data_IF_502391602965
#
_entry.id   IF_502391602965
#
_cell.length_a   1.000
_cell.length_b   1.000
_cell.length_c   1.000
_cell.angle_alpha   90.00
_cell.angle_beta   90.00
_cell.angle_gamma   90.00
#
_symmetry.space_group_name_H-M   'P 1'
#
loop_
_entity.id
_entity.type
_entity.pdbx_description
1 polymer ?
#
# COMPACT_ATOMS: atom_id res chain seq x y z
N UNK A 1 13.41 -49.86 39.37
CA UNK A 1 14.73 -50.01 40.57
C UNK A 1 15.38 -48.65 40.40
N UNK A 2 15.52 -47.67 40.80
CA UNK A 2 14.71 -47.06 41.32
C UNK A 2 15.56 -45.91 42.70
N UNK A 3 14.51 -45.19 42.57
CA UNK A 3 15.40 -44.08 43.94
C UNK A 3 16.91 -43.92 44.31
N UNK A 4 17.50 -42.23 44.31
CA UNK A 4 16.70 -41.03 44.12
C UNK A 4 17.02 -39.93 45.12
N UNK A 5 16.99 -38.37 45.45
CA UNK A 5 16.79 -37.45 46.26
C UNK A 5 17.71 -37.02 46.87
N UNK A 6 17.83 -36.02 47.15
CA UNK A 6 17.17 -34.81 47.04
C UNK A 6 17.98 -33.68 47.68
N UNK A 7 17.32 -32.18 47.65
CA UNK A 7 17.37 -31.04 48.00
C UNK A 7 18.56 -30.18 47.29
N UNK A 8 18.16 -28.59 46.97
CA UNK A 8 17.54 -27.72 47.41
C UNK A 8 17.79 -26.66 48.04
N UNK A 9 17.99 -25.13 48.17
CA UNK A 9 16.75 -24.45 48.03
C UNK A 9 17.21 -23.24 48.08
N UNK A 10 16.49 -22.16 47.06
CA UNK A 10 16.55 -20.25 47.19
C UNK A 10 17.53 -20.06 47.81
N UNK A 11 17.84 -18.13 47.69
CA UNK A 11 16.99 -16.95 47.83
C UNK A 11 17.40 -16.46 46.46
N UNK A 12 17.28 -15.19 45.75
CA UNK A 12 16.20 -13.71 46.46
C UNK A 12 17.66 -12.32 46.21
N UNK A 13 17.38 -11.92 45.36
CA UNK A 13 18.55 -10.70 45.25
C UNK A 13 18.76 -9.99 46.48
N UNK A 14 19.69 -8.79 46.24
CA UNK A 14 18.97 -7.39 46.45
C UNK A 14 19.96 -6.64 45.46
N UNK A 15 19.34 -5.81 44.81
CA UNK A 15 19.69 -4.68 44.33
C UNK A 15 19.77 -3.36 45.66
N UNK A 16 20.72 -2.35 45.74
CA UNK A 16 20.36 -0.81 45.32
C UNK A 16 21.93 0.01 44.97
N UNK A 17 21.17 1.23 44.47
CA UNK A 17 20.33 2.40 44.06
C UNK A 17 20.82 3.32 42.94
N UNK A 18 19.83 3.99 42.89
CA UNK A 18 20.06 5.22 41.97
C UNK A 18 21.04 6.15 41.87
N UNK A 19 21.24 6.52 41.25
CA UNK A 19 21.73 8.40 41.22
C UNK A 19 21.76 9.56 40.41
N UNK A 20 20.70 10.69 41.19
CA UNK A 20 20.16 11.44 39.93
C UNK A 20 20.99 12.44 39.76
N UNK A 21 21.17 12.82 38.84
CA UNK A 21 21.55 14.28 38.42
C UNK A 21 21.03 15.25 37.79
N UNK A 22 20.35 16.21 38.35
CA UNK A 22 19.77 17.58 37.83
C UNK A 22 21.29 18.15 37.33
N UNK A 23 20.62 19.08 36.33
CA UNK A 23 20.76 20.51 35.63
C UNK A 23 20.21 21.30 35.67
N UNK A 24 20.33 22.56 36.33
CA UNK A 24 19.76 23.71 36.22
C UNK A 24 20.60 25.20 36.40
N UNK A 25 20.34 25.71 35.33
CA UNK A 25 20.97 27.35 35.24
C UNK A 25 20.52 27.65 33.88
N UNK A 26 19.04 28.48 33.51
CA UNK A 26 19.00 29.67 33.70
C UNK A 26 19.72 30.58 32.96
N UNK A 27 19.36 31.51 31.90
CA UNK A 27 18.75 32.66 31.71
C UNK A 27 18.15 33.03 30.23
N UNK A 28 17.50 33.68 30.07
CA UNK A 28 16.89 34.61 28.95
C UNK A 28 16.33 36.52 29.56
N UNK A 29 14.93 36.77 28.93
CA UNK A 29 14.69 36.47 27.80
C UNK A 29 14.87 37.56 26.78
N UNK A 30 14.34 38.73 26.38
CA UNK A 30 13.10 39.05 26.81
C UNK A 30 11.74 38.83 25.43
N UNK A 31 10.44 39.56 25.58
CA UNK A 31 9.02 39.37 24.96
C UNK A 31 9.37 40.38 23.48
N UNK A 32 8.21 40.35 23.29
CA UNK A 32 7.34 40.83 23.03
C UNK A 32 5.91 40.29 22.54
N UNK A 33 4.90 40.92 23.20
CA UNK A 33 3.65 40.33 22.94
C UNK A 33 2.76 41.19 21.71
N UNK A 34 1.35 40.43 20.78
CA UNK A 34 0.37 41.11 20.80
C UNK A 34 -0.83 40.31 21.01
N UNK A 35 -1.59 40.51 22.41
CA UNK A 35 -3.03 40.40 22.38
C UNK A 35 -3.69 41.43 21.96
N UNK A 36 -4.86 40.80 21.25
CA UNK A 36 -5.84 41.87 21.44
C UNK A 36 -7.38 41.19 21.22
N UNK A 37 -8.41 41.21 22.12
CA UNK A 37 -9.53 41.14 22.08
C UNK A 37 -10.71 40.64 20.74
N UNK A 38 -11.49 39.69 21.73
CA UNK A 38 -12.71 39.89 21.52
C UNK A 38 -13.75 40.79 21.04
N UNK A 39 -14.38 40.77 20.17
CA UNK A 39 -15.26 41.33 20.16
C UNK A 39 -16.94 40.20 19.78
N UNK A 40 -17.97 40.26 20.83
CA UNK A 40 -19.17 39.72 20.40
C UNK A 40 -20.24 40.53 19.84
N UNK A 41 -21.07 39.96 18.96
CA UNK A 41 -22.58 39.69 18.88
C UNK A 41 -22.84 40.03 17.36
N UNK A 42 -24.15 39.53 17.30
CA UNK A 42 -25.41 39.40 15.73
C UNK A 42 -25.47 38.57 15.52
N UNK A 43 -26.78 37.57 15.97
CA UNK A 43 -27.67 37.07 15.35
C UNK A 43 -28.93 37.68 16.52
N UNK A 44 -30.19 37.40 15.93
CA UNK A 44 -30.64 36.81 14.49
C UNK A 44 -31.61 37.32 13.96
N UNK A 45 -31.94 36.76 12.56
CA UNK A 45 -33.45 36.44 12.30
C UNK A 45 -33.35 35.20 10.73
N UNK A 46 -33.68 33.96 11.57
CA UNK A 46 -35.01 34.00 11.54
C UNK A 46 -36.04 33.78 10.07
N UNK A 47 -35.58 32.66 9.11
CA UNK A 47 -37.03 32.28 7.85
C UNK A 47 -37.05 30.95 8.35
N UNK A 48 -38.25 30.42 8.58
CA UNK A 48 -38.29 28.94 8.99
C UNK A 48 -39.92 28.84 7.76
N UNK A 49 -39.90 27.73 7.14
CA UNK A 49 -40.95 26.85 6.69
C UNK A 49 -40.46 25.53 7.25
N UNK A 50 -42.16 24.82 7.56
CA UNK A 50 -41.92 24.00 7.88
C UNK A 50 -43.30 23.21 7.20
N UNK A 51 -43.26 21.53 7.89
CA UNK A 51 -44.21 20.64 7.59
C UNK A 51 -44.03 20.15 6.03
N UNK A 52 -44.01 18.89 5.62
CA UNK A 52 -44.21 17.41 6.88
C UNK A 52 -43.96 16.38 6.20
N UNK A 53 -43.83 15.34 6.97
CA UNK A 53 -44.32 13.84 6.63
C UNK A 53 -43.13 12.59 6.17
N UNK A 54 -42.56 12.16 7.69
CA UNK A 54 -42.89 10.48 7.59
C UNK A 54 -42.45 9.75 6.66
N UNK A 55 -41.56 8.33 7.00
CA UNK A 55 -41.36 7.73 7.69
C UNK A 55 -39.52 7.77 8.31
N UNK A 56 -39.23 6.87 9.24
CA UNK A 56 -37.74 6.26 9.20
C UNK A 56 -37.54 5.15 8.39
N UNK A 57 -36.23 4.63 7.91
CA UNK A 57 -36.25 3.10 7.59
C UNK A 57 -36.01 2.45 8.78
N UNK A 58 -36.25 1.34 8.72
CA UNK A 58 -36.20 0.39 9.63
C UNK A 58 -34.75 -0.47 9.55
N UNK A 59 -33.99 -0.97 11.02
CA UNK A 59 -33.34 -1.60 10.97
C UNK A 59 -33.85 -3.30 10.73
N UNK A 60 -32.82 -3.36 9.71
CA UNK A 60 -32.32 -4.94 9.54
C UNK A 60 -31.49 -5.08 8.24
N UNK A 61 -30.59 -5.72 8.13
CA UNK A 61 -29.73 -6.97 9.00
C UNK A 61 -28.19 -6.72 8.69
N UNK A 62 -27.43 -7.57 9.21
CA UNK A 62 -26.00 -7.79 9.06
C UNK A 62 -26.37 -8.69 7.54
N UNK A 63 -25.41 -8.00 6.78
CA UNK A 63 -25.08 -9.33 5.33
C UNK A 63 -23.46 -8.68 5.73
N UNK A 64 -22.61 -10.06 6.41
CA UNK A 64 -21.42 -10.53 6.53
C UNK A 64 -20.71 -10.72 4.92
N UNK A 65 -20.53 -9.92 4.08
CA UNK A 65 -20.19 -9.93 3.11
C UNK A 65 -18.65 -10.48 3.12
N UNK A 66 -18.16 -11.60 2.71
CA UNK A 66 -16.62 -12.63 2.81
C UNK A 66 -16.31 -11.97 1.15
N UNK A 67 -14.94 -11.12 1.48
CA UNK A 67 -14.04 -11.36 0.30
C UNK A 67 -14.01 -12.43 -0.24
N UNK A 68 -14.42 -12.63 -1.85
CA UNK A 68 -14.35 -13.54 -2.65
C UNK A 68 -15.17 -13.58 -3.90
N UNK A 69 -14.43 -12.45 -4.66
CA UNK A 69 -14.77 -12.40 -6.15
C UNK A 69 -13.62 -11.87 -7.11
N UNK A 70 -13.44 -12.89 -7.54
CA UNK A 70 -12.44 -12.57 -8.34
C UNK A 70 -12.85 -13.28 -9.80
N UNK A 71 -12.10 -11.58 -10.52
CA UNK A 71 -12.51 -11.28 -12.00
C UNK A 71 -12.20 -12.76 -12.79
N UNK A 72 -12.89 -13.53 -13.31
CA UNK A 72 -12.28 -14.38 -14.32
C UNK A 72 -12.39 -13.05 -15.82
N UNK A 73 -11.33 -13.17 -16.95
CA UNK A 73 -11.50 -12.61 -18.46
C UNK A 73 -12.31 -13.36 -19.15
N UNK A 74 -12.95 -13.36 -20.27
CA UNK A 74 -13.36 -13.69 -21.32
C UNK A 74 -12.76 -13.12 -22.15
N UNK A 75 -12.69 -13.84 -23.72
CA UNK A 75 -12.24 -13.19 -24.60
C UNK A 75 -12.75 -12.22 -25.83
N UNK A 76 -11.62 -11.64 -26.44
CA UNK A 76 -11.89 -10.68 -27.12
C UNK A 76 -11.81 -10.32 -28.45
N UNK A 77 -12.58 -9.69 -29.30
CA UNK A 77 -12.56 -9.68 -30.77
C UNK A 77 -11.10 -8.99 -31.36
N UNK A 78 -10.95 -8.96 -32.82
CA UNK A 78 -9.27 -8.25 -33.23
C UNK A 78 -9.69 -6.59 -33.67
N UNK A 79 -8.58 -6.38 -34.21
CA UNK A 79 -8.53 -4.72 -34.11
C UNK A 79 -9.24 -4.35 -35.41
N UNK A 80 -8.90 -3.29 -35.49
CA UNK A 80 -8.63 -2.12 -36.89
C UNK A 80 -8.76 -0.30 -36.53
N UNK A 81 -7.73 -0.35 -37.51
CA UNK A 81 -7.86 1.78 -37.40
C UNK A 81 -6.61 2.27 -37.00
N UNK A 82 -5.56 2.48 -38.11
CA UNK A 82 -4.78 3.83 -37.66
C UNK A 82 -5.98 4.93 -38.28
N UNK A 83 -5.32 6.25 -38.10
CA UNK A 83 -5.04 7.47 -39.11
C UNK A 83 -4.05 8.73 -37.97
N UNK A 84 -3.30 9.65 -38.99
CA UNK A 84 -2.55 10.17 -38.65
C UNK A 84 -2.29 11.59 -37.29
N UNK A 85 -1.09 12.41 -37.25
CA UNK A 85 -0.74 13.43 -36.46
C UNK A 85 -0.68 14.34 -37.55
N UNK A 86 -0.63 15.44 -36.69
CA UNK A 86 0.16 16.74 -36.48
C UNK A 86 0.55 17.70 -35.88
N UNK A 87 1.93 18.44 -35.83
CA UNK A 87 2.89 18.74 -34.59
C UNK A 87 1.91 19.84 -33.67
N UNK A 88 2.45 20.54 -33.26
CA UNK A 88 3.16 21.76 -32.66
C UNK A 88 3.61 21.69 -31.01
N UNK A 89 4.81 22.79 -31.22
CA UNK A 89 5.59 22.48 -30.12
C UNK A 89 5.39 23.15 -28.97
N UNK A 90 6.04 23.36 -27.87
CA UNK A 90 6.18 24.12 -26.74
C UNK A 90 7.23 23.48 -25.61
N UNK A 91 8.54 24.08 -25.12
CA UNK A 91 9.44 23.99 -24.31
C UNK A 91 8.87 23.76 -22.80
N UNK A 92 9.25 23.42 -21.91
CA UNK A 92 9.91 23.46 -20.76
C UNK A 92 10.02 22.69 -19.65
N UNK A 93 11.17 22.95 -18.51
CA UNK A 93 11.52 21.95 -17.89
C UNK A 93 11.32 20.16 -18.04
N UNK A 94 12.66 19.49 -17.84
CA UNK A 94 12.94 18.06 -17.99
C UNK A 94 13.01 17.03 -16.52
N UNK A 95 12.05 16.00 -16.95
CA UNK A 95 12.51 14.99 -15.86
C UNK A 95 12.20 13.86 -16.55
N UNK A 96 12.88 12.89 -16.63
CA UNK A 96 12.66 11.78 -17.51
C UNK A 96 12.93 10.14 -16.48
N UNK A 97 11.60 9.30 -17.17
CA UNK A 97 11.99 8.11 -16.14
C UNK A 97 13.10 7.40 -15.69
N UNK A 98 13.14 7.64 -14.74
CA UNK A 98 14.49 7.03 -14.06
C UNK A 98 13.93 5.88 -13.30
N UNK A 99 15.06 4.88 -14.26
CA UNK A 99 14.80 3.51 -13.46
C UNK A 99 15.77 3.21 -12.42
N UNK A 100 15.87 2.49 -11.02
CA UNK A 100 16.29 2.50 -10.20
C UNK A 100 16.83 0.82 -9.27
N UNK A 101 17.58 0.90 -9.11
CA UNK A 101 18.01 -0.65 -8.28
C UNK A 101 19.20 0.17 -7.81
N UNK A 102 19.64 0.24 -5.96
CA UNK A 102 20.52 1.04 -5.37
C UNK A 102 22.17 0.89 -5.94
N UNK A 103 22.32 2.16 -6.52
CA UNK A 103 23.93 2.08 -7.63
C UNK A 103 24.39 1.07 -8.21
N UNK A 104 24.07 1.00 -9.28
CA UNK A 104 24.96 0.57 -10.57
C UNK A 104 24.51 1.42 -11.90
N UNK A 105 25.77 2.53 -11.80
CA UNK A 105 24.79 3.29 -12.77
C UNK A 105 24.71 3.62 -14.48
N UNK A 106 24.01 3.80 -15.10
CA UNK A 106 24.53 4.11 -16.30
C UNK A 106 23.30 5.38 -16.76
N UNK A 107 24.02 5.92 -17.85
CA UNK A 107 23.40 7.16 -18.81
C UNK A 107 22.87 7.12 -20.26
N UNK A 108 21.80 8.25 -20.37
CA UNK A 108 21.18 8.42 -21.53
C UNK A 108 19.78 8.67 -21.50
N UNK A 109 19.17 9.70 -22.43
CA UNK A 109 17.08 10.06 -21.67
C UNK A 109 17.36 10.68 -23.22
N UNK A 110 16.13 10.59 -23.54
CA UNK A 110 15.21 10.88 -24.41
C UNK A 110 13.58 11.51 -24.41
N UNK A 111 12.68 12.06 -24.76
CA UNK A 111 11.72 12.88 -24.56
C UNK A 111 10.42 12.62 -24.74
N UNK A 112 9.04 13.04 -24.85
CA UNK A 112 8.16 13.20 -25.55
C UNK A 112 7.01 12.66 -26.70
N UNK A 113 7.03 11.17 -25.51
CA UNK A 113 6.13 10.52 -26.13
C UNK A 113 5.23 9.34 -25.18
N UNK A 114 5.55 9.37 -23.92
CA UNK A 114 5.61 8.80 -23.37
C UNK A 114 4.52 7.34 -22.93
N UNK A 115 3.60 7.60 -23.10
CA UNK A 115 2.46 7.02 -22.90
C UNK A 115 2.27 5.58 -24.07
N UNK A 116 2.32 6.31 -25.35
CA UNK A 116 2.07 5.28 -26.49
C UNK A 116 3.52 4.94 -26.49
N UNK A 117 4.76 5.10 -25.93
CA UNK A 117 5.82 4.68 -26.20
C UNK A 117 6.70 3.94 -25.04
N UNK A 118 6.24 3.53 -23.99
CA UNK A 118 6.64 2.72 -23.33
C UNK A 118 6.39 1.08 -23.72
N UNK A 119 7.42 0.70 -24.19
CA UNK A 119 7.56 -0.94 -24.78
C UNK A 119 8.13 -1.67 -23.29
N UNK A 120 6.59 -1.51 -22.55
CA UNK A 120 6.34 -2.49 -21.96
C UNK A 120 6.98 -3.79 -21.61
N UNK A 121 6.91 -4.55 -23.32
CA UNK A 121 7.57 -5.31 -22.93
C UNK A 121 9.13 -5.68 -22.62
N UNK A 122 9.75 -4.67 -23.27
CA UNK A 122 11.23 -4.44 -23.20
C UNK A 122 11.46 -4.19 -21.67
N UNK A 123 10.43 -3.36 -20.67
CA UNK A 123 10.77 -2.64 -19.93
C UNK A 123 10.14 -4.54 -19.01
N UNK A 124 9.35 -5.04 -18.93
CA UNK A 124 9.58 -6.31 -18.00
C UNK A 124 10.43 -6.91 -18.63
N UNK A 125 11.04 -7.50 -19.91
CA UNK A 125 12.34 -8.68 -19.72
C UNK A 125 13.38 -8.50 -19.63
N UNK A 126 13.80 -6.53 -19.95
CA UNK A 126 15.38 -6.41 -19.59
C UNK A 126 15.61 -5.91 -18.10
N UNK A 127 14.44 -5.30 -17.51
CA UNK A 127 14.63 -4.81 -16.66
C UNK A 127 13.78 -5.39 -15.48
N UNK A 128 12.82 -5.85 -15.44
CA UNK A 128 11.65 -6.25 -14.07
C UNK A 128 12.06 -7.64 -13.82
N UNK A 129 12.49 -8.34 -14.70
CA UNK A 129 12.43 -9.72 -14.61
C UNK A 129 13.97 -10.07 -14.44
N UNK A 130 15.18 -9.20 -14.78
CA UNK A 130 16.38 -9.05 -14.33
C UNK A 130 16.02 -9.15 -12.81
N UNK A 131 15.71 -8.03 -12.72
CA UNK A 131 16.44 -7.11 -10.98
C UNK A 131 15.24 -7.66 -10.11
N UNK A 132 13.68 -8.48 -10.72
CA UNK A 132 13.61 -8.81 -9.93
C UNK A 132 14.19 -10.50 -9.09
N UNK A 133 15.05 -11.20 -9.79
CA UNK A 133 15.53 -12.35 -10.27
C UNK A 133 17.30 -12.14 -8.84
N UNK A 134 17.51 -11.21 -9.25
CA UNK A 134 18.94 -10.50 -9.09
C UNK A 134 18.97 -9.54 -7.29
N UNK A 135 17.90 -8.74 -7.20
CA UNK A 135 18.33 -8.26 -5.78
C UNK A 135 16.93 -8.43 -5.43
N UNK A 136 15.75 -9.00 -6.12
CA UNK A 136 14.65 -9.15 -5.66
C UNK A 136 13.45 -8.34 -5.37
N UNK A 137 13.93 -6.86 -5.75
CA UNK A 137 12.95 -5.64 -6.14
C UNK A 137 13.37 -4.90 -7.05
N UNK A 138 12.30 -4.25 -7.46
CA UNK A 138 13.07 -3.16 -8.71
C UNK A 138 11.92 -2.20 -8.82
N UNK A 139 12.13 -0.70 -8.93
CA UNK A 139 11.00 -0.02 -9.00
C UNK A 139 11.05 1.07 -10.30
N UNK A 140 10.51 1.85 -11.11
CA UNK A 140 9.85 2.45 -12.34
C UNK A 140 9.64 3.94 -11.72
N UNK A 141 10.06 5.11 -11.73
CA UNK A 141 9.89 6.46 -11.50
C UNK A 141 9.06 7.00 -13.00
N UNK A 142 8.58 8.00 -12.46
CA UNK A 142 7.50 8.87 -13.50
C UNK A 142 6.63 8.04 -14.81
N UNK A 143 6.12 6.74 -14.04
CA UNK A 143 5.51 5.66 -14.68
C UNK A 143 4.38 6.35 -15.71
N UNK A 144 3.06 7.28 -15.01
CA UNK A 144 2.17 6.92 -16.15
C UNK A 144 1.94 8.58 -16.43
N UNK A 145 3.13 9.25 -16.22
CA UNK A 145 3.21 10.83 -16.55
C UNK A 145 2.09 11.45 -15.35
N UNK A 146 2.92 13.12 -15.75
CA UNK A 146 1.98 13.71 -14.50
C UNK A 146 0.29 13.50 -14.63
N UNK A 147 -0.09 14.01 -15.99
CA UNK A 147 -1.37 14.43 -15.81
C UNK A 147 -2.15 12.84 -15.80
N UNK A 148 -2.04 11.75 -15.89
CA UNK A 148 -2.49 10.73 -15.35
C UNK A 148 -2.13 10.27 -14.17
N UNK A 149 -1.03 10.38 -13.32
CA UNK A 149 -0.76 10.41 -12.39
C UNK A 149 -1.59 11.30 -11.14
N UNK A 150 -1.75 12.44 -11.43
CA UNK A 150 -2.76 13.49 -10.99
C UNK A 150 -4.23 12.80 -11.08
N UNK A 151 -4.52 12.42 -12.39
CA UNK A 151 -6.37 11.40 -12.24
C UNK A 151 -6.24 10.59 -11.00
N UNK A 152 -5.12 10.07 -10.77
CA UNK A 152 -5.44 8.72 -9.94
C UNK A 152 -5.35 9.43 -8.85
N UNK A 153 -4.47 10.36 -8.07
CA UNK A 153 -4.32 10.90 -7.20
C UNK A 153 -5.77 11.75 -6.47
N UNK A 154 -5.82 12.66 -7.53
CA UNK A 154 -7.37 13.28 -7.25
C UNK A 154 -8.76 12.49 -6.81
N UNK A 155 -8.49 11.50 -7.32
CA UNK A 155 -9.53 10.00 -7.23
C UNK A 155 -9.06 9.67 -6.14
N UNK A 156 -7.61 9.43 -5.46
CA UNK A 156 -7.54 8.98 -3.71
C UNK A 156 -7.65 9.42 -2.48
N UNK A 157 -7.53 11.23 -3.10
CA UNK A 157 -8.07 12.25 -2.48
C UNK A 157 -9.42 12.01 -2.12
N UNK A 158 -10.58 12.32 -3.38
CA UNK A 158 -11.67 11.79 -3.42
C UNK A 158 -12.24 11.22 -2.53
N UNK A 159 -11.96 9.73 -2.47
CA UNK A 159 -12.08 8.72 -1.61
C UNK A 159 -11.88 9.11 -0.23
N UNK A 160 -11.09 9.39 0.21
CA UNK A 160 -10.19 9.91 1.62
C UNK A 160 -11.07 10.95 2.16
N UNK A 161 -11.22 12.12 1.27
CA UNK A 161 -12.68 13.18 1.82
C UNK A 161 -13.68 12.54 2.46
N UNK A 162 -14.08 11.54 1.27
CA UNK A 162 -15.88 11.40 1.35
C UNK A 162 -15.51 10.15 2.99
N UNK A 163 -14.49 10.03 3.08
CA UNK A 163 -14.43 9.12 4.58
C UNK A 163 -14.58 7.25 4.00
N UNK A 164 -14.45 7.26 3.21
CA UNK A 164 -14.32 5.79 1.75
C UNK A 164 -13.37 4.95 2.71
N UNK A 165 -12.37 5.76 3.28
CA UNK A 165 -11.10 4.47 4.23
C UNK A 165 -11.01 4.27 5.57
N UNK A 166 -11.04 2.86 5.52
CA UNK A 166 -11.04 2.66 7.28
C UNK A 166 -9.86 1.89 7.58
N UNK A 167 -9.38 1.94 8.64
CA UNK A 167 -9.02 1.67 9.57
C UNK A 167 -8.13 -0.20 8.97
N UNK A 168 -6.84 -0.11 8.89
CA UNK A 168 -6.39 -1.22 8.16
C UNK A 168 -6.64 -1.86 9.29
N UNK A 169 -6.51 -3.26 8.68
CA UNK A 169 -6.60 -4.88 9.28
C UNK A 169 -5.91 -5.95 9.02
N UNK A 170 -5.52 -7.07 9.82
CA UNK A 170 -4.78 -7.71 9.71
C UNK A 170 -5.13 -9.45 8.89
N UNK A 171 -4.48 -9.74 8.20
CA UNK A 171 -5.05 -11.03 7.75
C UNK A 171 -4.58 -11.89 8.95
N UNK A 172 -5.65 -13.17 9.40
CA UNK A 172 -5.54 -14.43 10.63
C UNK A 172 -6.89 -14.58 11.15
N UNK A 173 -6.71 -15.33 12.11
CA UNK A 173 -7.98 -16.20 12.46
C UNK A 173 -8.72 -14.59 13.69
N UNK A 174 -8.06 -13.50 13.80
CA UNK A 174 -8.67 -12.42 14.72
C UNK A 174 -9.05 -11.54 13.46
N UNK A 175 -9.47 -12.14 12.22
CA UNK A 175 -9.98 -10.58 11.20
C UNK A 175 -11.15 -9.39 12.18
N UNK A 176 -10.68 -8.54 11.40
CA UNK A 176 -11.83 -7.67 12.35
C UNK A 176 -10.99 -6.74 13.26
N UNK A 177 -9.83 -7.35 13.80
CA UNK A 177 -8.89 -5.98 15.02
C UNK A 177 -8.47 -5.23 13.99
N UNK A 178 -8.88 -4.36 14.37
CA UNK A 178 -7.36 -2.42 14.06
C UNK A 178 -6.74 -2.94 14.91
N UNK A 179 -5.37 -3.08 14.83
CA UNK A 179 -4.04 -2.74 15.36
C UNK A 179 -3.21 -1.66 15.10
N UNK A 180 -3.63 -0.60 15.60
CA UNK A 180 -2.90 0.75 15.17
C UNK A 180 -1.50 0.87 15.48
N UNK A 181 -1.07 -0.10 16.64
CA UNK A 181 0.21 -0.39 17.26
C UNK A 181 1.04 -0.63 15.71
N UNK A 182 0.51 -1.88 14.82
CA UNK A 182 1.57 -2.71 14.03
C UNK A 182 1.19 -1.66 13.16
N UNK A 183 -0.10 -1.44 12.35
CA UNK A 183 -0.18 -0.40 11.32
C UNK A 183 -0.93 0.14 11.35
N UNK A 184 -1.09 1.91 11.08
CA UNK A 184 -1.52 2.93 11.57
C UNK A 184 -1.81 3.90 10.12
N UNK A 185 -2.43 3.14 8.97
CA UNK A 185 -2.96 3.45 7.99
C UNK A 185 -4.72 3.08 7.85
N UNK A 186 -5.62 4.00 6.94
CA UNK A 186 -6.60 3.44 6.56
C UNK A 186 -6.37 3.31 5.36
N UNK A 187 -7.20 2.32 4.81
CA UNK A 187 -7.63 1.47 3.48
C UNK A 187 -9.07 1.02 2.95
N UNK A 188 -9.06 0.92 1.81
CA UNK A 188 -10.36 0.96 1.10
C UNK A 188 -9.78 -0.12 -0.35
N UNK A 189 -10.43 -0.93 -1.14
CA UNK A 189 -10.41 -1.94 -1.88
C UNK A 189 -11.11 -1.64 -3.09
N UNK A 190 -10.52 -1.06 -4.30
CA UNK A 190 -10.78 -0.76 -5.59
C UNK A 190 -10.64 -1.86 -6.57
N UNK A 191 -12.32 -2.28 -7.69
CA UNK A 191 -11.73 -2.99 -8.59
C UNK A 191 -11.54 -2.84 -9.55
N UNK A 192 -11.44 -1.14 -9.91
CA UNK A 192 -11.17 -0.40 -11.11
C UNK A 192 -12.03 -0.16 -12.36
N UNK A 193 -13.48 -0.91 -12.20
CA UNK A 193 -14.60 -0.80 -12.67
C UNK A 193 -15.28 0.55 -11.85
N UNK A 194 -15.37 0.61 -10.66
CA UNK A 194 -16.27 2.07 -10.34
C UNK A 194 -16.25 3.27 -10.69
N UNK A 195 -17.58 4.04 -10.74
CA UNK A 195 -17.57 5.27 -11.46
C UNK A 195 -16.45 6.41 -11.11
N UNK A 196 -16.10 7.00 -11.95
CA UNK A 196 -14.56 7.92 -11.66
C UNK A 196 -13.36 7.08 -11.77
N UNK A 197 -12.98 6.16 -11.99
CA UNK A 197 -12.23 5.34 -11.30
C UNK A 197 -11.08 5.09 -12.54
N UNK A 198 -11.53 5.68 -13.67
CA UNK A 198 -11.36 5.32 -15.25
C UNK A 198 -9.83 5.35 -15.02
N UNK A 199 -9.25 6.56 -14.58
CA UNK A 199 -7.68 6.69 -14.37
C UNK A 199 -7.09 5.31 -13.39
N UNK A 200 -7.71 4.30 -12.47
CA UNK A 200 -7.41 3.76 -11.67
C UNK A 200 -7.22 2.62 -12.60
N UNK A 201 -7.89 2.40 -13.57
CA UNK A 201 -8.62 1.08 -13.91
C UNK A 201 -7.44 1.25 -15.16
N UNK A 202 -7.04 2.13 -15.67
CA UNK A 202 -5.98 2.55 -16.89
C UNK A 202 -4.24 1.85 -15.84
N UNK A 203 -4.26 2.92 -14.84
CA UNK A 203 -2.82 2.39 -14.50
C UNK A 203 -3.08 0.56 -13.86
N UNK A 204 -3.61 -0.11 -13.65
CA UNK A 204 -3.97 -1.58 -13.34
C UNK A 204 -3.88 -2.19 -14.60
N UNK A 205 -4.31 -2.17 -15.99
CA UNK A 205 -4.24 -2.28 -16.80
C UNK A 205 -2.71 -2.20 -17.38
N UNK A 206 -2.46 -1.24 -17.08
CA UNK A 206 -0.68 -0.90 -17.68
C UNK A 206 0.44 -2.01 -16.81
N UNK A 207 -0.08 -2.43 -14.87
CA UNK A 207 0.67 -3.43 -14.21
C UNK A 207 0.30 -4.78 -14.53
N UNK A 208 -1.06 -4.41 -15.08
CA UNK A 208 -1.34 -6.15 -15.66
C UNK A 208 -0.47 -6.49 -16.43
N UNK A 209 -0.53 -5.72 -17.63
CA UNK A 209 0.39 -5.76 -18.98
C UNK A 209 1.98 -6.16 -18.96
N UNK A 210 2.36 -5.39 -17.85
CA UNK A 210 3.93 -5.46 -17.14
C UNK A 210 4.40 -6.68 -16.63
N UNK A 211 2.91 -7.66 -15.87
CA UNK A 211 3.17 -9.00 -14.96
C UNK A 211 2.81 -9.80 -16.23
N UNK A 212 2.14 -10.08 -16.85
CA UNK A 212 1.85 -10.77 -18.56
C UNK A 212 3.25 -10.86 -18.77
N UNK A 213 3.66 -9.95 -19.27
CA UNK A 213 5.20 -9.85 -20.40
C UNK A 213 6.20 -10.58 -19.27
N UNK A 214 6.43 -10.41 -18.25
CA UNK A 214 7.46 -10.97 -17.17
C UNK A 214 6.95 -12.44 -17.81
N UNK A 215 5.79 -13.14 -17.59
CA UNK A 215 5.09 -13.98 -17.71
C UNK A 215 5.97 -15.38 -17.04
N UNK A 216 6.67 -16.24 -17.99
CA UNK A 216 6.95 -17.68 -17.18
C UNK A 216 8.42 -17.10 -16.81
N UNK A 217 9.08 -16.02 -17.33
CA UNK A 217 10.11 -15.33 -16.87
C UNK A 217 10.60 -14.99 -15.84
N UNK A 218 9.38 -15.06 -14.87
CA UNK A 218 9.13 -14.68 -13.05
C UNK A 218 10.18 -16.15 -12.36
N UNK A 219 10.51 -16.98 -13.07
CA UNK A 219 11.13 -18.23 -12.17
C UNK A 219 9.61 -19.24 -12.45
N UNK A 220 9.48 -20.10 -11.27
CA UNK A 220 8.34 -21.17 -10.77
C UNK A 220 6.92 -20.33 -11.14
N UNK A 221 6.67 -19.12 -10.77
CA UNK A 221 5.13 -18.62 -10.80
C UNK A 221 4.08 -18.41 -12.23
N UNK A 222 3.28 -19.13 -12.05
CA UNK A 222 2.53 -18.94 -13.28
C UNK A 222 0.79 -17.64 -12.34
N UNK A 223 1.44 -16.46 -12.76
CA UNK A 223 0.60 -15.75 -12.49
C UNK A 223 -0.63 -15.52 -13.07
N UNK A 224 -2.11 -15.64 -12.55
CA UNK A 224 -3.18 -15.80 -13.36
C UNK A 224 -4.32 -14.93 -12.97
N UNK A 225 -4.25 -14.59 -11.36
CA UNK A 225 -5.57 -13.49 -10.83
C UNK A 225 -4.58 -12.88 -10.17
N UNK A 226 -4.82 -11.60 -9.61
CA UNK A 226 -4.80 -10.85 -8.84
C UNK A 226 -5.99 -9.82 -8.05
N UNK A 227 -5.37 -9.10 -6.68
CA UNK A 227 -5.84 -8.93 -5.90
C UNK A 227 -6.79 -7.56 -6.69
N UNK A 228 -7.90 -6.99 -6.02
CA UNK A 228 -8.41 -5.84 -5.93
C UNK A 228 -7.11 -4.27 -5.37
N UNK A 229 -7.42 -3.44 -6.18
CA UNK A 229 -6.12 -2.79 -5.36
C UNK A 229 -6.87 -1.85 -3.83
N UNK A 230 -5.92 -2.48 -3.31
CA UNK A 230 -5.34 -1.75 -1.79
C UNK A 230 -5.29 -0.23 -1.90
N UNK A 231 -6.40 1.01 -2.02
CA UNK A 231 -5.44 2.22 -1.55
C UNK A 231 -5.33 2.43 -0.42
N UNK A 232 -4.46 2.88 0.21
CA UNK A 232 -4.17 3.17 1.42
C UNK A 232 -3.60 4.58 1.65
N UNK A 233 -3.71 5.15 2.98
CA UNK A 233 -3.52 6.44 3.49
C UNK A 233 -2.61 6.60 4.85
N UNK A 234 -1.53 6.84 4.72
CA UNK A 234 -1.30 7.08 6.23
C UNK A 234 -1.28 8.65 6.79
N UNK A 235 -2.03 8.96 7.50
CA UNK A 235 -2.68 10.13 7.62
C UNK A 235 -1.22 11.21 8.29
N UNK A 236 -0.22 11.07 8.46
CA UNK A 236 0.42 12.03 8.89
C UNK A 236 0.89 10.94 11.09
N UNK A 237 1.41 11.98 11.49
CA UNK A 237 1.66 12.22 13.42
C UNK A 237 2.09 10.58 13.19
N UNK A 238 3.30 10.18 12.49
CA UNK A 238 4.26 9.30 13.07
C UNK A 238 3.59 8.00 13.01
N UNK A 239 2.35 7.92 11.83
CA UNK A 239 1.72 6.93 11.31
C UNK A 239 2.76 5.82 10.89
N UNK A 240 2.79 4.24 10.75
CA UNK A 240 3.88 3.41 9.65
C UNK A 240 3.24 2.23 9.91
N UNK A 241 4.36 1.07 9.41
CA UNK A 241 3.36 -0.47 9.34
C UNK A 241 4.51 -0.89 9.75
N UNK A 242 5.00 -1.99 10.87
CA UNK A 242 6.08 -2.90 11.58
C UNK A 242 6.45 -3.45 10.43
N UNK A 243 7.48 -4.22 10.71
CA UNK A 243 8.22 -5.11 10.07
C UNK A 243 7.98 -6.20 10.22
N UNK A 244 7.53 -6.44 8.66
CA UNK A 244 6.32 -7.60 8.20
C UNK A 244 6.98 -8.45 6.97
N UNK A 245 6.27 -9.74 6.77
CA UNK A 245 6.60 -10.25 5.49
C UNK A 245 4.96 -10.55 4.28
N UNK A 246 4.69 -9.78 3.29
CA UNK A 246 3.75 -9.69 3.20
C UNK A 246 2.70 -11.37 2.77
N UNK A 247 3.41 -11.87 2.49
CA UNK A 247 3.17 -13.80 2.08
C UNK A 247 4.37 -14.14 3.28
N UNK A 248 4.02 -14.49 4.46
CA UNK A 248 4.94 -15.27 5.83
C UNK A 248 4.40 -17.01 5.29
N UNK A 249 3.33 -17.87 4.80
CA UNK A 249 2.81 -19.14 4.99
C UNK A 249 1.94 -19.61 3.48
N UNK A 250 2.46 -18.89 2.69
CA UNK A 250 1.58 -19.47 1.40
C UNK A 250 0.42 -19.13 0.96
N UNK A 251 0.08 -17.73 1.17
CA UNK A 251 -1.42 -17.24 0.75
C UNK A 251 -1.82 -17.46 -1.21
N UNK A 252 -0.86 -17.78 -1.74
CA UNK A 252 -0.49 -17.85 -2.90
C UNK A 252 -0.29 -16.27 -3.81
N UNK A 253 -0.06 -14.99 -2.68
CA UNK A 253 0.95 -14.12 -3.37
C UNK A 253 2.23 -14.03 -3.66
N UNK A 254 2.52 -13.63 -4.72
CA UNK A 254 3.91 -13.95 -5.58
C UNK A 254 4.83 -12.80 -5.60
N UNK A 255 3.92 -11.49 -6.28
CA UNK A 255 4.24 -10.15 -6.62
C UNK A 255 3.23 -9.60 -5.76
N UNK A 256 4.19 -8.41 -5.22
CA UNK A 256 3.55 -7.34 -4.56
C UNK A 256 4.45 -5.90 -5.65
N UNK A 257 3.46 -5.20 -6.11
CA UNK A 257 3.34 -4.02 -6.95
C UNK A 257 2.69 -2.70 -6.07
N UNK A 258 3.82 -2.21 -5.91
CA UNK A 258 3.12 -0.59 -5.23
C UNK A 258 2.94 0.53 -6.06
N UNK A 259 2.14 1.57 -6.74
CA UNK A 259 1.85 2.84 -6.95
C UNK A 259 2.15 3.89 -6.19
N UNK A 260 2.88 5.53 -6.02
CA UNK A 260 2.78 6.08 -5.05
C UNK A 260 2.65 7.44 -5.69
N UNK A 261 1.93 7.98 -4.78
CA UNK A 261 0.79 8.83 -5.35
C UNK A 261 1.60 10.79 -4.23
N UNK A 262 2.50 10.64 -3.89
CA UNK A 262 3.04 11.87 -3.19
C UNK A 262 3.64 13.00 -3.45
N UNK A 263 3.13 13.97 -4.16
CA UNK A 263 4.09 15.54 -5.08
C UNK A 263 4.36 15.64 -3.88
N UNK A 264 5.68 16.09 -4.32
CA UNK A 264 6.86 17.12 -3.39
C UNK A 264 7.34 16.42 -2.34
N UNK A 265 7.74 14.87 -2.19
CA UNK A 265 7.50 13.94 -0.98
C UNK A 265 9.15 14.61 -0.61
N UNK A 266 9.17 14.67 0.56
CA UNK A 266 10.82 14.63 0.85
C UNK A 266 10.75 13.67 2.10
N UNK A 267 11.68 12.90 2.57
CA UNK A 267 11.41 11.99 3.24
C UNK A 267 12.16 12.10 4.34
N UNK A 268 12.91 13.13 4.15
CA UNK A 268 14.34 13.56 5.69
C UNK A 268 13.28 14.55 6.54
N UNK A 269 11.56 15.35 6.01
CA UNK A 269 10.78 16.02 6.63
C UNK A 269 9.59 15.18 6.91
N UNK A 270 9.41 14.40 5.60
CA UNK A 270 8.00 13.70 6.07
C UNK A 270 8.28 12.15 6.54
N UNK A 271 9.10 11.64 6.39
CA UNK A 271 9.78 10.34 6.95
C UNK A 271 8.68 9.50 5.63
N UNK A 272 8.52 8.28 5.95
CA UNK A 272 6.95 7.28 5.57
C UNK A 272 7.75 6.75 4.32
N UNK A 273 9.11 6.35 4.24
CA UNK A 273 10.10 5.46 3.64
C UNK A 273 9.96 3.75 4.12
N UNK A 274 9.20 3.21 2.74
CA UNK A 274 9.25 1.74 2.48
C UNK A 274 11.38 1.86 2.74
N UNK A 275 11.50 0.76 3.76
CA UNK A 275 12.80 0.04 4.32
C UNK A 275 12.34 -1.57 3.48
N UNK A 276 13.15 -1.79 2.96
CA UNK A 276 13.19 -3.20 2.66
C UNK A 276 14.23 -3.68 3.01
N UNK A 277 14.21 -5.39 3.54
CA UNK A 277 15.55 -6.01 4.21
C UNK A 277 15.91 -7.45 3.42
N UNK A 278 16.59 -7.29 1.79
CA UNK A 278 16.27 -8.58 1.38
C UNK A 278 17.13 -9.82 1.71
N UNK A 279 16.42 -11.22 1.83
CA UNK A 279 17.08 -11.89 2.25
C UNK A 279 18.42 -12.37 1.76
N UNK A 280 19.51 -12.69 2.38
CA UNK A 280 21.00 -12.82 2.13
C UNK A 280 21.57 -12.07 1.57
N UNK A 281 20.85 -10.86 1.85
CA UNK A 281 21.74 -9.55 1.00
C UNK A 281 22.35 -8.59 2.26
N UNK A 282 23.41 -8.06 2.08
CA UNK A 282 24.19 -6.74 3.47
C UNK A 282 23.73 -6.20 2.99
N UNK A 283 23.15 -5.54 2.35
CA UNK A 283 22.41 -3.89 2.45
C UNK A 283 20.81 -3.92 2.84
N UNK A 284 20.16 -3.04 3.24
CA UNK A 284 19.01 -2.29 3.03
C UNK A 284 18.50 -1.79 1.78
N UNK A 285 17.38 -1.83 2.01
CA UNK A 285 16.68 -0.52 0.50
C UNK A 285 15.67 0.10 1.09
N UNK A 286 16.34 1.50 0.81
CA UNK A 286 15.16 2.20 1.36
C UNK A 286 14.54 2.85 0.18
N UNK A 287 13.22 2.99 -0.03
CA UNK A 287 12.37 3.62 -1.23
C UNK A 287 11.43 4.90 -1.02
N UNK A 288 12.27 5.26 -1.45
CA UNK A 288 10.64 6.72 -0.97
C UNK A 288 9.62 6.90 -1.93
N UNK A 289 8.52 7.32 -0.70
CA UNK A 289 7.15 6.85 -1.68
C UNK A 289 6.82 8.37 -2.45
N UNK A 290 7.86 8.84 -3.47
CA UNK A 290 7.28 9.59 -4.28
C UNK A 290 6.12 9.26 -5.55
N UNK A 291 5.58 10.65 -5.95
CA UNK A 291 4.63 10.73 -6.84
C UNK A 291 5.17 9.77 -8.14
N UNK A 292 3.99 8.99 -8.62
CA UNK A 292 4.86 8.48 -10.14
C UNK A 292 5.79 7.23 -9.81
N UNK A 293 5.96 6.77 -8.77
CA UNK A 293 6.49 5.71 -8.54
C UNK A 293 6.16 4.57 -8.69
N UNK A 294 6.57 3.71 -9.70
CA UNK A 294 5.64 2.00 -9.73
C UNK A 294 6.62 0.60 -8.51
N UNK A 295 6.95 0.39 -7.71
CA UNK A 295 7.57 -0.40 -7.23
C UNK A 295 7.25 -1.90 -7.40
N UNK A 296 7.50 -2.89 -7.64
CA UNK A 296 7.58 -4.26 -7.56
C UNK A 296 8.07 -4.96 -6.58
N UNK A 297 7.94 -6.32 -5.88
CA UNK A 297 8.99 -7.26 -5.06
C UNK A 297 8.29 -8.29 -5.10
N UNK A 298 9.15 -9.34 -4.43
CA UNK A 298 8.61 -10.52 -4.26
C UNK A 298 8.05 -10.79 -2.72
N UNK A 299 6.36 -11.21 -2.38
CA UNK A 299 5.56 -10.91 -1.76
C UNK A 299 6.26 -11.49 -0.41
N UNK A 300 6.65 -13.00 -0.58
CA UNK A 300 7.54 -13.97 0.53
C UNK A 300 8.55 -13.44 0.99
N UNK A 301 9.03 -14.44 2.09
CA UNK A 301 10.34 -13.90 2.85
C UNK A 301 11.09 -13.41 2.40
N UNK A 302 11.58 -13.43 1.00
CA UNK A 302 12.45 -12.66 0.46
C UNK A 302 12.89 -11.05 0.50
N UNK A 303 11.31 -10.86 1.20
CA UNK A 303 11.45 -9.35 1.17
C UNK A 303 10.90 -8.75 2.50
N UNK A 304 10.85 -9.16 3.34
CA UNK A 304 10.42 -8.56 4.74
C UNK A 304 10.90 -6.83 4.72
N UNK A 305 9.85 -6.45 4.95
CA UNK A 305 10.17 -4.87 4.60
C UNK A 305 9.10 -4.14 6.08
N UNK A 306 9.23 -2.78 5.84
CA UNK A 306 8.36 -1.78 6.95
C UNK A 306 8.20 -0.63 6.31
N UNK A 307 7.36 0.01 6.81
CA UNK A 307 6.95 1.50 6.46
C UNK A 307 7.08 2.58 8.18
N UNK A 308 8.23 3.08 7.53
CA UNK A 308 8.82 4.04 8.72
C UNK A 308 7.91 5.26 8.89
N UNK A 309 8.17 5.84 10.35
CA UNK A 309 6.60 6.99 10.68
C UNK A 309 6.74 7.98 9.74
N UNK A 310 5.08 8.05 9.14
CA UNK A 310 5.08 9.09 8.61
C UNK A 310 4.71 10.25 9.35
N UNK A 311 4.98 11.41 9.05
CA UNK A 311 4.74 12.52 9.44
C UNK A 311 3.73 13.95 8.14
N UNK A 312 3.42 13.35 7.26
CA UNK A 312 2.96 13.68 6.25
C UNK A 312 2.14 13.30 5.36
N UNK A 313 0.53 13.45 5.64
CA UNK A 313 -0.26 12.57 4.59
C UNK A 313 0.57 11.88 3.33
N UNK A 314 0.62 10.45 3.99
CA UNK A 314 1.22 9.49 2.66
C UNK A 314 0.00 8.42 2.20
N UNK A 315 -0.29 8.59 0.35
CA UNK A 315 -0.78 7.71 0.31
C UNK A 315 -0.14 6.36 -1.09
N UNK A 316 -0.34 5.44 -1.16
CA UNK A 316 -0.13 4.29 -1.80
C UNK A 316 -1.15 3.62 -2.32
N UNK A 317 -1.00 3.06 -3.73
CA UNK A 317 -1.81 2.29 -4.14
C UNK A 317 -1.41 0.30 -4.34
N UNK A 318 -1.78 -0.73 -3.42
CA UNK A 318 -1.23 -2.00 -3.84
C UNK A 318 -1.98 -3.26 -4.45
N UNK A 319 -1.09 -3.68 -4.92
CA UNK A 319 -1.96 -5.00 -6.14
C UNK A 319 -1.13 -6.02 -5.47
N UNK A 320 -1.71 -7.28 -5.18
CA UNK A 320 -0.88 -8.39 -5.11
C UNK A 320 -1.22 -9.00 -6.38
N UNK A 321 -0.22 -9.78 -6.65
CA UNK A 321 -0.46 -11.12 -8.32
C UNK A 321 -0.31 -12.32 -7.59
N UNK A 322 -0.97 -13.42 -7.89
CA UNK A 322 -1.38 -14.74 -7.23
C UNK A 322 -0.79 -15.80 -8.38
N UNK A 323 -0.01 -16.52 -7.67
CA UNK A 323 0.62 -17.61 -8.20
C UNK A 323 -0.42 -18.73 -8.23
N UNK A 324 -0.73 -19.68 -9.60
CA UNK A 324 -1.89 -19.99 -9.35
C UNK A 324 -1.52 -21.43 -8.55
N UNK A 325 -0.79 -21.85 -8.45
CA UNK A 325 -0.54 -23.13 -7.58
C UNK A 325 -0.80 -23.55 -6.23
N UNK A 326 0.10 -22.13 -5.69
CA UNK A 326 0.04 -21.92 -4.44
C UNK A 326 -1.69 -21.28 -4.10
N UNK A 327 -2.23 -20.37 -4.89
CA UNK A 327 -3.33 -19.81 -4.98
C UNK A 327 -4.50 -20.80 -4.71
N UNK A 328 -4.34 -21.57 -5.59
CA UNK A 328 -5.78 -22.99 -5.21
C UNK A 328 -5.30 -23.86 -4.30
N UNK A 329 -3.78 -23.80 -3.32
CA UNK A 329 -3.65 -24.57 -2.40
C UNK A 329 -4.02 -23.79 -1.44
N UNK A 330 -4.04 -22.60 -0.88
CA UNK A 330 -4.53 -21.42 0.20
C UNK A 330 -5.91 -21.71 0.06
N UNK A 331 -6.50 -21.44 -1.54
CA UNK A 331 -8.02 -21.52 -1.20
C UNK A 331 -8.27 -23.34 -0.52
N UNK A 332 -8.15 -24.12 -1.27
CA UNK A 332 -8.02 -25.82 -0.78
C UNK A 332 -8.25 -26.02 1.20
N UNK A 333 -6.97 -25.22 1.58
CA UNK A 333 -6.58 -25.33 2.96
C UNK A 333 -7.60 -24.58 3.70
N UNK A 334 -7.82 -23.35 3.24
CA UNK A 334 -9.23 -22.10 3.72
C UNK A 334 -10.27 -23.29 3.82
N UNK A 335 -11.06 -23.57 2.60
CA UNK A 335 -12.28 -24.44 2.85
C UNK A 335 -12.50 -25.40 3.53
N UNK A 336 -10.81 -26.20 3.84
CA UNK A 336 -11.12 -27.47 4.80
C UNK A 336 -10.92 -27.02 6.37
N UNK A 337 -10.26 -26.03 6.71
CA UNK A 337 -10.75 -25.18 7.66
C UNK A 337 -11.88 -24.99 8.20
N UNK A 338 -12.80 -24.09 7.55
CA UNK A 338 -13.88 -23.23 7.70
C UNK A 338 -14.84 -25.10 7.76
N UNK A 339 -14.97 -26.02 6.77
CA UNK A 339 -15.51 -27.03 7.48
C UNK A 339 -15.03 -28.26 8.57
N UNK A 340 -14.02 -27.19 8.97
CA UNK A 340 -13.95 -28.10 10.09
C UNK A 340 -14.25 -27.54 11.26
N UNK A 341 -14.94 -25.88 10.88
CA UNK A 341 -15.19 -25.46 12.23
C UNK A 341 -16.49 -25.11 12.52
N UNK A 342 -17.11 -25.68 11.38
CA UNK A 342 -19.15 -25.67 11.99
C UNK A 342 -18.94 -26.92 12.50
N UNK A 343 -19.97 -26.84 13.87
CA UNK A 343 -20.02 -28.25 14.48
C UNK A 343 -21.09 -29.20 13.89
N UNK A 344 -21.12 -30.12 13.56
CA UNK A 344 -21.98 -30.74 13.08
C UNK A 344 -23.41 -31.01 14.06
N UNK A 345 -24.02 -29.89 13.28
CA UNK A 345 -26.08 -30.32 13.97
C UNK A 345 -26.18 -31.37 14.22
N UNK A 346 -26.52 -32.03 15.03
CA UNK A 346 -26.73 -33.48 15.44
C UNK A 346 -28.48 -33.32 15.66
N UNK A 347 -28.82 -33.61 14.59
CA UNK A 347 -30.55 -34.51 14.62
C UNK A 347 -30.75 -35.16 15.80
N UNK A 348 -31.63 -34.54 16.73
CA UNK A 348 -31.92 -35.70 17.74
C UNK A 348 -33.08 -35.00 17.74
#
# INVERSE_FOLDING_TARGET
LGVGRLRGWTSASPRPPHQWWLHISKRGPPTLHWASLVLSRGAPHNFRWSLNGIPPPQSCGQLSLLPGAAVAWGPWPPQAGELPATLLSAERTRRSCTLGVPKLGFAGGMPLGHIMRLDLEKIALEYIVPCLHEVGFCYLDNFLGEVVGDCVLERVKQLHCNGALRDGQLAGPRAGVSKRHLRGDQITWIGGNEEGCEAISYLLSLIDRLVLYCGSRLGKYYVKERSKAMVACYPGNGTGYVRHVDNPNGDGRCITCIYYLNKNWDAKRHGGVLRIFPEGKSFIADVEPIFDRLLFFWSDRRNPHEVQPSYATRYAMTVWYFDAEERAEAKKKFRNLTRKTEPALTED
#
